data_IF_335225278963
#
_entry.id   IF_335225278963
#
_cell.length_a   1.000
_cell.length_b   1.000
_cell.length_c   1.000
_cell.angle_alpha   90.00
_cell.angle_beta   90.00
_cell.angle_gamma   90.00
#
_symmetry.space_group_name_H-M   'P 1'
#
loop_
_entity.id
_entity.type
_entity.pdbx_description
1 polymer ?
#
# COMPACT_ATOMS: atom_id res chain seq x y z
N UNK A 1 9.50 0.20 -17.87
CA UNK A 1 10.74 -0.84 -16.40
C UNK A 1 11.55 -0.35 -17.58
N UNK A 2 12.23 -0.69 -18.97
CA UNK A 2 13.69 -0.67 -19.50
C UNK A 2 14.09 0.95 -19.17
N UNK A 3 13.74 2.11 -19.07
CA UNK A 3 14.32 3.28 -19.09
C UNK A 3 14.83 3.52 -17.77
N UNK A 4 14.22 2.94 -16.28
CA UNK A 4 14.78 3.32 -15.26
C UNK A 4 16.23 2.40 -14.70
N UNK A 5 16.39 1.45 -15.80
CA UNK A 5 17.78 0.76 -15.01
C UNK A 5 19.04 2.09 -15.90
N UNK A 6 18.44 2.33 -16.26
CA UNK A 6 19.53 3.88 -17.11
C UNK A 6 20.39 4.79 -16.66
N UNK A 7 19.41 5.00 -14.79
CA UNK A 7 20.21 6.43 -14.53
C UNK A 7 21.18 5.26 -13.08
N UNK A 8 21.70 5.56 -13.05
CA UNK A 8 23.41 5.39 -12.20
C UNK A 8 23.35 5.76 -10.63
N UNK A 9 22.51 6.30 -10.32
CA UNK A 9 21.76 6.64 -9.45
C UNK A 9 20.74 6.58 -8.69
N UNK A 10 21.17 5.34 -7.93
CA UNK A 10 20.26 4.19 -6.88
C UNK A 10 19.21 5.20 -5.88
N UNK A 11 19.30 5.72 -5.29
CA UNK A 11 18.62 6.74 -4.99
C UNK A 11 17.27 7.35 -5.82
N UNK A 12 17.58 8.20 -6.53
CA UNK A 12 16.66 8.80 -8.00
C UNK A 12 15.67 7.32 -8.10
N UNK A 13 16.58 6.64 -8.41
CA UNK A 13 15.87 4.84 -9.02
C UNK A 13 15.02 4.89 -8.31
N UNK A 14 14.78 4.79 -7.39
CA UNK A 14 14.38 4.09 -5.98
C UNK A 14 12.81 4.98 -5.93
N UNK A 15 13.33 6.08 -5.42
CA UNK A 15 11.83 7.11 -5.57
C UNK A 15 11.05 7.40 -6.74
N UNK A 16 11.84 7.00 -7.93
CA UNK A 16 11.01 6.82 -8.98
C UNK A 16 9.91 5.87 -9.24
N UNK A 17 10.91 4.88 -8.96
CA UNK A 17 9.91 3.14 -8.78
C UNK A 17 8.84 3.46 -7.12
N UNK A 18 8.90 3.97 -6.26
CA UNK A 18 8.07 3.99 -5.75
C UNK A 18 7.05 5.10 -5.78
N UNK A 19 7.05 6.21 -6.78
CA UNK A 19 6.38 7.19 -6.90
C UNK A 19 5.23 6.50 -8.27
N UNK A 20 6.32 5.75 -9.01
CA UNK A 20 5.10 4.51 -10.39
C UNK A 20 4.14 3.95 -9.70
N UNK A 21 4.66 3.05 -8.17
CA UNK A 21 4.43 1.92 -7.64
C UNK A 21 2.84 2.56 -7.10
N UNK A 22 2.66 3.93 -6.20
CA UNK A 22 2.26 4.49 -5.72
C UNK A 22 1.17 4.96 -7.00
N UNK A 23 1.83 5.34 -8.11
CA UNK A 23 0.49 5.88 -9.07
C UNK A 23 -0.19 4.31 -9.87
N UNK A 24 0.53 3.59 -10.08
CA UNK A 24 -0.37 2.46 -10.53
C UNK A 24 -0.98 0.89 -9.65
N UNK A 25 -0.48 1.39 -8.37
CA UNK A 25 -1.35 0.52 -7.69
C UNK A 25 -1.88 1.16 -6.72
N UNK A 26 -1.51 1.97 -5.94
CA UNK A 26 -2.32 2.70 -4.61
C UNK A 26 -2.70 3.86 -4.93
N UNK A 27 -3.16 4.75 -5.94
CA UNK A 27 -4.11 5.61 -6.27
C UNK A 27 -5.29 5.30 -6.08
N UNK A 28 -6.47 6.00 -6.39
CA UNK A 28 -7.79 6.36 -6.22
C UNK A 28 -8.45 5.53 -7.30
N UNK A 29 -9.25 4.61 -7.05
CA UNK A 29 -9.91 3.79 -8.08
C UNK A 29 -9.12 2.44 -8.12
N UNK A 30 -7.86 2.02 -7.84
CA UNK A 30 -7.66 0.85 -7.76
C UNK A 30 -7.95 0.24 -6.39
N UNK A 31 -7.93 -1.22 -6.64
CA UNK A 31 -7.72 -2.40 -5.40
C UNK A 31 -7.17 -1.53 -4.16
N UNK A 32 -7.40 -1.83 -2.90
CA UNK A 32 -6.89 -1.79 -2.30
C UNK A 32 -5.72 -3.07 -1.77
N UNK A 33 -4.98 -2.32 -1.09
CA UNK A 33 -3.81 -3.62 -0.66
C UNK A 33 -4.57 -4.57 0.28
N UNK A 34 -4.51 -5.62 0.35
CA UNK A 34 -4.73 -6.89 1.38
C UNK A 34 -4.14 -6.59 2.43
N UNK A 35 -4.58 -5.97 3.47
CA UNK A 35 -3.90 -5.80 5.05
C UNK A 35 -4.23 -6.96 6.38
N UNK A 36 -3.27 -7.83 6.44
CA UNK A 36 -3.78 -8.54 7.87
C UNK A 36 -3.03 -8.03 8.89
N UNK A 37 -3.36 -8.93 10.37
CA UNK A 37 -3.27 -8.25 11.41
C UNK A 37 -3.82 -8.90 12.49
N UNK A 38 -3.44 -8.53 13.74
CA UNK A 38 -4.48 -8.93 14.87
C UNK A 38 -4.48 -7.90 15.90
N UNK A 39 -5.61 -7.77 16.34
CA UNK A 39 -6.01 -6.75 16.98
C UNK A 39 -5.67 -7.02 18.65
N UNK A 40 -5.92 -6.06 19.19
CA UNK A 40 -5.55 -5.49 20.91
C UNK A 40 -6.25 -6.96 21.52
N UNK A 41 -7.57 -7.41 20.93
CA UNK A 41 -8.28 -8.71 21.49
C UNK A 41 -7.72 -10.07 20.97
N UNK A 42 -6.61 -9.77 20.26
CA UNK A 42 -6.44 -11.35 19.41
C UNK A 42 -6.77 -11.92 18.42
N UNK A 43 -7.97 -10.98 17.69
CA UNK A 43 -8.54 -11.26 16.72
C UNK A 43 -7.92 -10.99 15.19
N UNK A 44 -7.87 -12.35 14.90
CA UNK A 44 -7.57 -11.79 13.15
C UNK A 44 -8.00 -10.93 12.63
N UNK A 45 -7.58 -10.18 12.18
CA UNK A 45 -8.28 -8.85 11.09
C UNK A 45 -7.70 -9.06 9.06
N UNK A 46 -8.67 -9.32 8.20
CA UNK A 46 -7.69 -9.22 6.91
C UNK A 46 -8.93 -8.60 6.35
N UNK A 47 -8.71 -7.43 5.39
CA UNK A 47 -9.23 -6.33 5.17
C UNK A 47 -10.26 -7.12 4.12
N UNK A 48 -9.47 -8.15 2.83
CA UNK A 48 -10.70 -8.82 2.49
C UNK A 48 -11.88 -10.07 2.72
N UNK A 49 -11.48 -9.84 4.05
CA UNK A 49 -12.91 -10.22 4.59
C UNK A 49 -13.87 -9.41 4.84
N UNK A 50 -13.88 -8.20 4.98
CA UNK A 50 -15.06 -7.17 4.90
C UNK A 50 -15.56 -7.07 3.06
N UNK A 51 -14.56 -7.51 1.79
CA UNK A 51 -15.18 -7.22 0.53
C UNK A 51 -17.35 -7.66 0.56
N UNK A 52 -17.66 -6.17 -0.40
CA UNK A 52 -19.03 -5.89 -0.65
C UNK A 52 -19.98 -4.84 0.63
N UNK A 53 -18.78 -4.56 1.77
CA UNK A 53 -19.31 -3.08 2.77
C UNK A 53 -17.87 -1.97 1.90
N UNK A 54 -18.77 -0.71 2.41
CA UNK A 54 -18.18 1.03 2.69
C UNK A 54 -17.31 0.86 3.87
N UNK A 55 -16.17 0.95 3.67
CA UNK A 55 -15.19 0.82 5.00
C UNK A 55 -14.60 1.97 4.96
N UNK A 56 -14.21 2.83 6.13
CA UNK A 56 -13.22 3.56 6.32
C UNK A 56 -12.55 3.53 6.97
N UNK A 57 -11.06 3.27 6.38
CA UNK A 57 -9.71 2.69 7.19
C UNK A 57 -8.48 3.96 7.56
N UNK A 58 -8.37 4.00 9.32
CA UNK A 58 -7.99 5.12 9.93
C UNK A 58 -6.61 4.52 10.48
N UNK A 59 -5.47 5.16 9.81
CA UNK A 59 -4.49 4.53 10.58
C UNK A 59 -3.71 6.02 11.44
N UNK A 60 -3.72 5.41 13.20
CA UNK A 60 -3.42 5.89 13.55
C UNK A 60 -2.41 5.41 15.12
N UNK A 61 -1.78 6.25 16.13
CA UNK A 61 -0.90 5.86 16.92
C UNK A 61 -0.70 6.27 18.10
N UNK A 62 -0.40 5.36 19.24
CA UNK A 62 -0.10 6.78 20.24
C UNK A 62 1.42 6.47 20.48
N UNK A 63 2.03 7.18 21.63
CA UNK A 63 3.70 7.56 21.69
C UNK A 63 3.93 7.23 23.19
#
# INVERSE_FOLDING_TARGET
MALLDQADDEWLNRMIRDEILVREEFAIGKKAPDIEGVDLDGKAFRLSDYQGKIIFLDFWGDW
#
